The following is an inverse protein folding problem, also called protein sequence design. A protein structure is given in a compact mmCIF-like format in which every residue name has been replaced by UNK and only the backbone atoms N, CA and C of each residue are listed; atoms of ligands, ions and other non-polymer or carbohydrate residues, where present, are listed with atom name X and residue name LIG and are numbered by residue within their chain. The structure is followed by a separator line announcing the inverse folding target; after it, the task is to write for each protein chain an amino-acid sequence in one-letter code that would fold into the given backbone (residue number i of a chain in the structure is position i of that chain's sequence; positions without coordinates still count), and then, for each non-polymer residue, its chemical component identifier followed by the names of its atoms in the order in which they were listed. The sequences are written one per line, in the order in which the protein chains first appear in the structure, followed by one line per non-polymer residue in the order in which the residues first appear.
data_IF_475328241382
#
_entry.id   IF_475328241382
#
_cell.length_a   1.000
_cell.length_b   1.000
_cell.length_c   1.000
_cell.angle_alpha   90.00
_cell.angle_beta   90.00
_cell.angle_gamma   90.00
#
_symmetry.space_group_name_H-M   'P 1'
#
loop_
_entity.id
_entity.type
_entity.pdbx_description
1 polymer ?
#
# COMPACT_ATOMS: atom_id res chain seq x y z
N UNK A 1 32.82 20.62 -6.64
CA UNK A 1 31.54 21.30 -7.23
C UNK A 1 31.91 22.00 -8.67
N UNK A 2 31.45 21.44 -9.86
CA UNK A 2 29.93 21.91 -9.91
C UNK A 2 29.19 20.50 -10.70
N UNK A 3 27.80 20.14 -10.95
CA UNK A 3 26.85 20.86 -10.75
C UNK A 3 25.56 20.08 -10.36
N UNK A 4 25.19 19.97 -9.44
CA UNK A 4 23.36 18.87 -9.86
C UNK A 4 22.80 20.25 -10.01
N UNK A 5 21.50 19.96 -10.84
CA UNK A 5 20.70 20.41 -11.57
C UNK A 5 20.47 20.21 -13.35
N UNK A 6 20.82 19.26 -13.91
CA UNK A 6 20.71 18.78 -15.10
C UNK A 6 19.94 17.49 -15.50
N UNK A 7 19.78 16.54 -14.17
CA UNK A 7 18.86 15.48 -14.29
C UNK A 7 17.26 15.61 -13.48
N UNK A 8 16.96 16.29 -12.98
CA UNK A 8 16.03 16.89 -12.42
C UNK A 8 14.97 17.72 -13.18
N UNK A 9 15.35 17.82 -13.89
CA UNK A 9 14.79 18.88 -15.10
C UNK A 9 13.99 17.84 -16.05
N UNK A 10 14.69 16.36 -16.62
CA UNK A 10 13.56 15.46 -17.76
C UNK A 10 12.76 14.40 -16.67
N UNK A 11 12.27 13.91 -15.56
CA UNK A 11 11.37 13.05 -15.08
C UNK A 11 10.05 14.40 -14.74
N UNK A 12 9.80 15.90 -14.92
CA UNK A 12 9.13 16.15 -14.77
C UNK A 12 8.22 16.13 -16.15
N UNK A 13 8.71 15.99 -17.11
CA UNK A 13 8.49 16.42 -18.77
C UNK A 13 7.34 14.88 -19.15
N UNK A 14 7.40 13.90 -18.56
CA UNK A 14 6.84 12.95 -18.78
C UNK A 14 5.25 13.11 -18.22
N UNK A 15 5.05 13.28 -16.87
CA UNK A 15 4.10 13.83 -16.10
C UNK A 15 3.01 14.81 -17.05
N UNK A 16 3.11 16.16 -17.19
CA UNK A 16 2.80 16.52 -18.52
C UNK A 16 2.05 16.29 -19.92
N UNK A 17 2.41 15.23 -20.42
CA UNK A 17 2.18 14.83 -21.91
C UNK A 17 0.93 14.02 -21.86
N UNK A 18 0.58 13.87 -20.70
CA UNK A 18 -0.64 12.92 -20.57
C UNK A 18 -1.83 13.57 -20.59
N UNK A 19 -2.15 15.17 -20.47
CA UNK A 19 -2.95 16.01 -20.17
C UNK A 19 -3.45 16.55 -21.44
N UNK A 20 -2.63 16.74 -22.20
CA UNK A 20 -3.13 17.65 -23.89
C UNK A 20 -3.10 16.27 -25.01
N UNK A 21 -3.69 15.28 -24.58
CA UNK A 21 -4.30 14.55 -25.73
C UNK A 21 -5.92 14.78 -25.74
N UNK A 22 -6.80 15.35 -25.17
CA UNK A 22 -7.96 15.55 -25.11
C UNK A 22 -8.73 16.56 -25.51
N UNK A 23 -8.37 17.77 -26.21
CA UNK A 23 -8.51 18.96 -26.10
C UNK A 23 -8.36 19.29 -27.69
N UNK A 24 -8.86 19.00 -28.69
CA UNK A 24 -8.76 19.02 -29.70
C UNK A 24 -9.07 18.42 -31.12
N UNK A 25 -10.51 19.13 -31.54
CA UNK A 25 -10.98 19.26 -32.66
C UNK A 25 -12.09 20.51 -32.58
N UNK A 26 -12.54 21.46 -32.94
CA UNK A 26 -12.96 22.23 -33.32
C UNK A 26 -13.87 22.66 -34.93
N UNK A 27 -14.75 22.45 -34.92
CA UNK A 27 -15.68 22.79 -35.90
C UNK A 27 -16.86 23.67 -36.04
N UNK A 28 -16.56 24.89 -36.24
CA UNK A 28 -17.72 25.63 -36.36
C UNK A 28 -18.69 25.73 -37.44
N UNK A 29 -20.19 25.12 -37.56
CA UNK A 29 -20.91 25.91 -38.22
C UNK A 29 -21.74 27.02 -38.21
N UNK A 30 -21.85 28.13 -38.88
CA UNK A 30 -22.77 29.68 -38.00
C UNK A 30 -23.90 28.70 -38.99
N UNK A 31 -25.58 29.38 -38.83
CA UNK A 31 -26.69 29.23 -39.63
C UNK A 31 -27.23 30.95 -39.10
N UNK A 32 -27.82 31.40 -39.72
CA UNK A 32 -28.03 32.74 -39.80
C UNK A 32 -29.56 32.50 -39.75
N UNK A 33 -29.80 33.45 -39.09
CA UNK A 33 -31.65 33.79 -38.06
C UNK A 33 -32.95 34.29 -39.70
N UNK A 34 -33.80 33.77 -38.76
CA UNK A 34 -34.71 35.01 -38.86
C UNK A 34 -36.18 35.08 -37.76
N UNK A 35 -36.26 36.17 -37.61
CA UNK A 35 -37.76 36.50 -37.06
C UNK A 35 -38.37 36.29 -35.69
N UNK A 36 -38.57 37.02 -34.68
CA UNK A 36 -39.43 38.01 -34.34
C UNK A 36 -40.64 37.47 -33.52
N UNK A 37 -40.23 37.30 -32.09
CA UNK A 37 -41.26 37.94 -31.40
C UNK A 37 -41.11 37.50 -29.33
N UNK A 38 -40.60 39.02 -28.38
CA UNK A 38 -41.46 38.86 -27.06
C UNK A 38 -42.56 39.69 -27.18
N UNK A 39 -43.37 39.11 -26.08
CA UNK A 39 -42.97 39.17 -24.84
C UNK A 39 -43.81 38.13 -23.86
N UNK A 40 -43.06 38.26 -22.66
CA UNK A 40 -43.79 38.17 -21.37
C UNK A 40 -42.80 37.16 -20.23
N UNK A 41 -42.60 37.82 -19.36
CA UNK A 41 -42.03 37.06 -17.70
C UNK A 41 -42.87 36.12 -17.25
N UNK A 42 -41.98 34.98 -16.83
CA UNK A 42 -42.79 34.23 -15.60
C UNK A 42 -41.12 33.64 -15.31
N UNK A 43 -40.84 33.72 -13.72
CA UNK A 43 -40.05 33.30 -13.18
C UNK A 43 -39.76 31.99 -13.58
N UNK A 44 -38.23 31.47 -13.45
CA UNK A 44 -37.85 30.32 -13.86
C UNK A 44 -37.40 29.98 -12.02
N UNK A 45 -38.16 28.85 -11.70
CA UNK A 45 -37.02 28.20 -10.70
C UNK A 45 -36.14 27.58 -10.52
N UNK A 46 -34.93 27.41 -10.22
CA UNK A 46 -34.14 26.79 -9.75
C UNK A 46 -34.33 25.24 -9.47
N UNK A 47 -33.54 24.20 -10.15
CA UNK A 47 -33.43 22.82 -9.41
C UNK A 47 -33.48 22.68 -8.28
N UNK A 48 -33.88 22.98 -7.13
CA UNK A 48 -33.65 22.63 -5.73
C UNK A 48 -32.70 21.50 -5.91
N UNK A 49 -31.30 21.40 -5.14
CA UNK A 49 -30.74 20.42 -4.56
C UNK A 49 -31.90 19.40 -3.51
N UNK A 50 -32.10 18.22 -3.96
CA UNK A 50 -33.08 17.06 -2.68
C UNK A 50 -31.88 16.39 -2.06
N UNK A 51 -31.86 17.05 -0.60
CA UNK A 51 -31.33 16.86 0.17
C UNK A 51 -30.59 14.85 1.01
N UNK A 52 -29.25 14.95 0.46
CA UNK A 52 -29.17 14.07 1.92
C UNK A 52 -30.15 12.33 1.16
N UNK A 53 -30.29 11.62 -0.08
CA UNK A 53 -29.88 10.14 0.33
C UNK A 53 -28.32 9.45 0.21
N UNK A 54 -29.14 9.31 1.68
CA UNK A 54 -27.01 8.54 1.91
C UNK A 54 -27.11 7.04 1.40
N UNK A 55 -26.16 6.90 1.16
CA UNK A 55 -25.80 5.54 0.53
C UNK A 55 -26.26 4.57 1.77
N UNK A 56 -27.35 3.40 1.53
CA UNK A 56 -27.40 2.43 2.38
C UNK A 56 -25.93 1.87 3.05
N UNK A 57 -25.25 1.40 1.93
CA UNK A 57 -24.00 0.82 2.48
C UNK A 57 -22.84 1.54 3.02
N UNK A 58 -23.13 2.76 3.22
CA UNK A 58 -22.29 3.73 4.42
C UNK A 58 -22.97 3.60 6.14
N UNK A 59 -24.49 3.82 6.03
CA UNK A 59 -24.61 3.46 7.24
C UNK A 59 -24.41 1.45 7.55
N UNK A 60 -24.64 1.06 7.04
CA UNK A 60 -24.53 -0.51 7.39
C UNK A 60 -23.03 -0.97 7.70
N UNK A 61 -22.00 0.19 6.90
CA UNK A 61 -20.43 -0.55 7.54
C UNK A 61 -20.21 0.33 8.68
N UNK A 62 -21.08 1.51 8.98
CA UNK A 62 -21.25 2.14 10.24
C UNK A 62 -21.29 1.67 11.34
N UNK A 63 -22.22 0.83 11.32
CA UNK A 63 -22.98 -0.21 12.25
C UNK A 63 -22.60 -1.68 12.59
N UNK A 64 -21.43 -2.22 12.24
CA UNK A 64 -21.03 -3.73 12.26
C UNK A 64 -19.64 -3.42 12.79
N UNK A 65 -18.79 -2.41 13.42
CA UNK A 65 -17.54 -2.10 13.96
C UNK A 65 -18.30 -1.49 15.12
N UNK A 66 -18.64 -2.62 16.58
CA UNK A 66 -18.59 -1.97 17.46
C UNK A 66 -17.60 -2.07 18.38
N UNK A 67 -16.63 -2.43 17.90
CA UNK A 67 -15.29 -2.59 18.79
C UNK A 67 -15.57 -1.24 19.83
N UNK A 68 -14.96 -0.90 21.21
CA UNK A 68 -14.34 -0.01 22.08
C UNK A 68 -14.03 1.71 21.09
N UNK A 69 -14.60 2.28 21.58
CA UNK A 69 -13.98 3.82 21.07
C UNK A 69 -12.36 3.51 21.66
N UNK A 70 -11.78 2.96 21.63
CA UNK A 70 -10.03 2.41 22.22
C UNK A 70 -9.10 2.96 20.92
N UNK A 71 -9.35 4.35 21.06
CA UNK A 71 -8.07 4.08 19.80
C UNK A 71 -6.12 3.91 20.22
N UNK A 72 -5.34 3.17 19.80
CA UNK A 72 -4.73 2.70 20.82
C UNK A 72 -3.26 3.10 19.27
N UNK A 73 -1.79 3.66 19.94
CA UNK A 73 -0.93 4.09 19.49
C UNK A 73 0.40 3.69 20.46
N UNK A 74 1.29 2.69 19.74
CA UNK A 74 2.72 2.23 20.37
C UNK A 74 3.42 2.81 19.61
N UNK A 75 4.49 3.12 20.55
CA UNK A 75 5.83 3.59 19.47
C UNK A 75 6.72 2.45 19.54
N UNK A 76 7.51 2.45 18.08
CA UNK A 76 8.18 1.68 17.30
C UNK A 76 9.02 2.06 17.20
N UNK A 77 10.62 1.51 16.90
CA UNK A 77 12.12 2.11 16.09
C UNK A 77 11.07 2.38 14.45
N UNK A 78 11.24 3.91 14.01
CA UNK A 78 11.31 3.83 12.02
C UNK A 78 12.48 3.72 11.30
N UNK A 79 12.60 3.00 10.71
CA UNK A 79 13.50 2.80 9.71
C UNK A 79 12.91 3.16 8.60
N UNK A 80 14.12 3.65 7.51
CA UNK A 80 13.93 3.93 6.21
C UNK A 80 14.61 2.51 5.02
N UNK A 81 13.98 2.10 4.38
CA UNK A 81 14.90 1.11 3.59
C UNK A 81 15.58 1.91 2.40
N UNK A 82 15.50 3.17 2.38
CA UNK A 82 16.25 3.38 1.20
C UNK A 82 17.97 3.80 1.81
N UNK A 83 18.54 4.66 1.21
CA UNK A 83 18.96 4.45 -0.33
C UNK A 83 19.12 2.73 -0.43
N UNK A 84 19.51 2.12 0.34
CA UNK A 84 20.49 0.49 0.66
C UNK A 84 19.40 -0.24 -0.24
N UNK A 85 17.92 -0.50 -0.06
CA UNK A 85 17.00 -1.39 -0.37
C UNK A 85 16.10 -0.70 -1.17
N UNK A 86 15.94 -0.45 -2.56
CA UNK A 86 14.72 -0.10 -3.15
C UNK A 86 13.64 -0.97 -3.18
N UNK A 87 13.64 -2.29 -3.23
CA UNK A 87 12.64 -3.20 -2.82
C UNK A 87 12.88 -3.91 -1.68
N UNK A 88 13.09 -2.94 -0.26
CA UNK A 88 13.36 -3.92 0.74
C UNK A 88 12.15 -3.27 2.23
N UNK A 89 10.93 -2.80 1.70
CA UNK A 89 10.21 -2.73 2.58
C UNK A 89 10.00 -3.36 3.65
N UNK A 90 9.38 -4.64 3.24
CA UNK A 90 9.34 -6.11 4.15
C UNK A 90 10.17 -6.68 4.97
N UNK A 91 11.71 -6.35 4.18
CA UNK A 91 12.46 -6.58 5.71
C UNK A 91 12.75 -5.43 6.80
N UNK A 92 12.99 -4.25 5.75
CA UNK A 92 12.94 -3.04 6.86
C UNK A 92 11.66 -2.82 8.31
N UNK A 93 10.59 -3.27 7.25
CA UNK A 93 9.45 -3.71 8.06
C UNK A 93 9.41 -4.60 9.42
N UNK A 94 10.48 -5.68 8.62
CA UNK A 94 10.45 -6.91 9.57
C UNK A 94 12.22 -6.47 10.70
N UNK A 95 12.66 -5.31 10.43
CA UNK A 95 14.05 -4.75 11.20
C UNK A 95 13.20 -4.16 12.40
N UNK A 96 12.12 -3.45 11.94
CA UNK A 96 11.41 -2.42 12.96
C UNK A 96 10.52 -3.67 13.94
N UNK A 97 9.99 -4.37 13.53
CA UNK A 97 9.29 -5.38 14.36
C UNK A 97 10.51 -5.71 15.04
N UNK A 98 11.38 -6.83 15.07
CA UNK A 98 12.73 -7.61 15.74
C UNK A 98 13.23 -6.14 16.59
N UNK A 99 13.42 -5.22 16.37
CA UNK A 99 14.26 -4.19 17.16
C UNK A 99 13.11 -3.53 18.10
N UNK A 100 11.73 -3.48 17.96
CA UNK A 100 11.08 -3.51 19.06
C UNK A 100 10.67 -4.51 20.04
N UNK A 101 10.68 -5.81 19.88
CA UNK A 101 10.89 -6.60 20.05
C UNK A 101 12.45 -6.95 21.10
N UNK A 102 13.43 -6.63 21.17
CA UNK A 102 14.82 -5.43 21.69
C UNK A 102 15.79 -6.91 21.26
N UNK A 103 15.64 -7.31 19.55
CA UNK A 103 16.17 -7.79 19.14
C UNK A 103 17.58 -6.71 18.03
N UNK A 104 19.07 -6.82 18.10
CA UNK A 104 20.27 -6.02 17.96
C UNK A 104 20.14 -6.89 16.83
N UNK A 105 19.53 -5.99 15.34
CA UNK A 105 19.82 -6.20 13.85
C UNK A 105 19.62 -4.99 13.13
N UNK A 106 19.95 -5.11 12.00
CA UNK A 106 19.53 -4.41 10.75
C UNK A 106 18.84 -4.71 9.49
N UNK A 107 18.29 -3.88 8.64
CA UNK A 107 17.84 -3.96 7.78
C UNK A 107 18.74 -4.76 6.42
N UNK A 108 20.21 -4.69 6.36
CA UNK A 108 20.83 -5.18 5.52
C UNK A 108 21.76 -6.39 5.99
N UNK A 109 21.68 -6.95 7.45
CA UNK A 109 21.96 -8.02 8.26
C UNK A 109 20.63 -9.04 7.64
N UNK A 110 19.43 -8.58 7.63
CA UNK A 110 18.32 -9.26 7.11
C UNK A 110 17.77 -9.58 6.15
N UNK A 111 18.15 -8.73 4.96
CA UNK A 111 18.65 -8.69 3.56
C UNK A 111 19.28 -9.77 3.17
N UNK A 112 20.72 -9.68 4.07
CA UNK A 112 21.53 -10.88 3.55
C UNK A 112 20.90 -11.98 3.85
N UNK A 113 20.03 -12.42 5.16
CA UNK A 113 20.02 -13.94 5.27
C UNK A 113 18.22 -14.20 5.08
N UNK A 114 17.59 -13.25 3.93
CA UNK A 114 16.26 -13.40 3.75
C UNK A 114 16.56 -14.44 2.91
N UNK A 115 15.61 -15.35 2.41
CA UNK A 115 15.51 -16.97 1.50
C UNK A 115 15.18 -15.58 -0.19
N UNK A 116 15.84 -16.03 -0.71
CA UNK A 116 15.52 -15.43 -2.20
C UNK A 116 15.30 -16.42 -3.67
N UNK A 117 14.44 -16.13 -4.13
CA UNK A 117 13.78 -16.93 -5.48
C UNK A 117 14.33 -15.98 -6.87
N UNK A 118 14.39 -16.62 -7.73
CA UNK A 118 14.77 -15.81 -8.86
C UNK A 118 13.80 -15.08 -9.28
N UNK A 119 13.81 -13.73 -10.08
CA UNK A 119 13.02 -12.84 -10.43
C UNK A 119 11.91 -14.01 -11.36
N UNK A 120 12.47 -14.40 -12.15
CA UNK A 120 12.54 -15.51 -13.78
C UNK A 120 13.01 -16.67 -13.70
N UNK A 121 13.06 -18.14 -14.02
CA UNK A 121 13.69 -19.17 -14.09
C UNK A 121 12.97 -20.36 -15.67
N UNK A 122 13.18 -19.97 -16.14
CA UNK A 122 13.21 -20.56 -17.76
C UNK A 122 11.65 -19.50 -17.93
N UNK A 123 9.87 -20.32 -18.14
CA UNK A 123 9.09 -20.10 -17.95
C UNK A 123 8.26 -19.77 -16.65
N UNK A 124 9.07 -20.06 -15.34
CA UNK A 124 8.31 -19.73 -14.32
C UNK A 124 8.61 -18.07 -13.76
N UNK A 125 7.86 -17.27 -13.28
CA UNK A 125 8.13 -16.79 -12.43
C UNK A 125 8.74 -16.92 -10.67
N UNK A 126 9.39 -16.26 -10.07
CA UNK A 126 9.86 -16.41 -8.66
C UNK A 126 8.37 -16.20 -7.91
N UNK A 127 8.31 -17.11 -6.73
CA UNK A 127 7.02 -17.39 -5.78
C UNK A 127 6.95 -16.21 -4.59
N UNK A 128 6.81 -15.24 -4.18
CA UNK A 128 6.74 -14.55 -3.10
C UNK A 128 6.38 -15.32 -1.89
N UNK A 129 6.19 -16.42 -1.66
CA UNK A 129 5.27 -17.22 -0.60
C UNK A 129 6.82 -17.95 -0.86
N UNK A 130 7.81 -18.29 -1.45
CA UNK A 130 8.70 -19.20 -1.37
C UNK A 130 9.96 -18.30 -1.07
N UNK A 131 10.35 -17.22 -1.36
CA UNK A 131 11.52 -15.95 -0.46
C UNK A 131 11.10 -14.45 -1.26
N UNK A 132 11.99 -13.70 -0.97
CA UNK A 132 12.06 -12.65 -1.93
C UNK A 132 12.69 -12.84 -3.30
N UNK A 133 11.54 -12.14 -4.07
CA UNK A 133 11.70 -12.48 -5.77
C UNK A 133 12.64 -11.37 -6.35
N UNK A 134 13.71 -11.88 -7.21
CA UNK A 134 14.32 -11.13 -7.24
C UNK A 134 15.11 -10.28 -6.81
N UNK A 135 15.70 -9.06 -7.15
CA UNK A 135 16.70 -8.08 -6.24
C UNK A 135 16.13 -6.63 -5.22
N UNK A 136 16.69 -7.36 -4.34
CA UNK A 136 16.22 -6.33 -2.97
C UNK A 136 16.83 -4.92 -3.40
N UNK A 137 17.79 -5.23 -3.94
CA UNK A 137 19.29 -3.62 -3.73
C UNK A 137 19.39 -3.08 -4.94
N UNK A 138 18.23 -3.26 -5.78
CA UNK A 138 18.24 -2.68 -7.21
C UNK A 138 17.43 -2.78 -7.18
N UNK A 139 16.64 -1.48 -7.92
CA UNK A 139 15.46 -1.19 -8.35
C UNK A 139 15.11 -0.77 -9.57
N UNK A 140 16.29 -1.13 -10.56
CA UNK A 140 16.35 -1.08 -11.82
C UNK A 140 16.09 -1.97 -12.83
N UNK A 141 15.46 -2.05 -14.27
CA UNK A 141 14.85 -2.86 -14.91
C UNK A 141 16.21 -3.74 -15.06
N UNK A 142 17.40 -4.08 -14.95
CA UNK A 142 18.05 -5.05 -15.51
C UNK A 142 18.27 -5.83 -14.17
N UNK A 143 17.68 -5.28 -13.11
CA UNK A 143 17.50 -6.34 -12.07
C UNK A 143 16.55 -5.93 -11.26
N UNK A 144 15.57 -6.94 -11.65
CA UNK A 144 14.17 -6.48 -11.42
C UNK A 144 13.83 -7.59 -10.10
N UNK A 145 13.15 -6.59 -9.13
CA UNK A 145 12.86 -7.16 -7.73
C UNK A 145 11.17 -6.79 -7.54
N UNK A 146 10.57 -8.00 -6.78
CA UNK A 146 9.01 -7.50 -6.22
C UNK A 146 8.97 -7.71 -5.07
N UNK A 147 9.19 -8.97 -4.54
CA UNK A 147 8.57 -8.96 -2.96
C UNK A 147 9.02 -10.28 -2.49
N UNK A 148 8.48 -10.19 -0.94
CA UNK A 148 8.24 -11.57 -0.23
C UNK A 148 7.13 -11.69 0.97
N UNK A 149 6.40 -12.76 0.91
CA UNK A 149 4.99 -12.81 1.94
C UNK A 149 5.41 -13.35 2.84
N UNK A 150 4.12 -13.56 4.08
CA UNK A 150 4.17 -13.66 5.28
C UNK A 150 5.36 -14.86 5.70
N UNK A 151 5.02 -16.23 4.69
CA UNK A 151 5.82 -17.65 4.83
C UNK A 151 7.61 -17.12 5.45
N UNK A 152 8.49 -16.88 4.55
CA UNK A 152 9.76 -16.64 4.78
C UNK A 152 10.12 -15.40 5.56
N UNK A 153 9.10 -14.56 5.54
CA UNK A 153 9.03 -12.94 6.46
C UNK A 153 9.31 -13.79 7.73
N UNK A 154 8.47 -14.73 8.32
CA UNK A 154 7.81 -15.19 9.57
C UNK A 154 9.56 -16.31 9.94
N UNK A 155 9.66 -17.02 8.89
CA UNK A 155 10.61 -18.06 9.29
C UNK A 155 12.03 -17.42 9.21
N UNK A 156 12.36 -16.06 8.84
CA UNK A 156 13.51 -15.51 8.94
C UNK A 156 13.18 -14.83 10.57
N UNK A 157 12.50 -14.04 10.83
CA UNK A 157 12.26 -13.48 12.34
C UNK A 157 12.03 -14.98 13.64
N UNK A 158 11.79 -15.87 13.12
CA UNK A 158 12.05 -17.60 14.10
C UNK A 158 13.12 -17.75 14.73
N UNK A 159 14.24 -17.50 13.47
CA UNK A 159 15.71 -17.24 13.47
C UNK A 159 16.19 -16.50 15.10
N UNK A 160 15.50 -15.67 15.26
CA UNK A 160 15.66 -14.50 15.99
C UNK A 160 14.96 -14.62 17.30
N UNK A 161 13.62 -15.07 17.49
CA UNK A 161 12.87 -15.20 18.09
C UNK A 161 12.06 -16.29 18.66
N UNK A 162 12.17 -17.93 17.91
CA UNK A 162 11.56 -19.03 17.86
C UNK A 162 10.26 -18.80 18.12
N UNK A 163 9.66 -19.28 19.07
CA UNK A 163 8.13 -19.50 19.26
C UNK A 163 7.20 -18.03 19.61
N UNK A 164 7.91 -17.36 20.14
CA UNK A 164 7.56 -15.61 19.56
C UNK A 164 6.87 -15.41 18.76
N UNK A 165 7.38 -15.22 17.60
CA UNK A 165 7.03 -15.20 16.49
C UNK A 165 5.41 -15.69 16.15
N UNK A 166 4.48 -14.41 15.72
CA UNK A 166 3.28 -14.88 16.03
C UNK A 166 2.97 -14.66 14.41
N UNK A 167 2.96 -15.56 13.16
CA UNK A 167 2.51 -15.20 11.96
C UNK A 167 1.01 -16.21 11.83
N UNK A 168 -0.17 -14.71 11.60
CA UNK A 168 -1.57 -15.29 11.89
C UNK A 168 -2.06 -14.40 10.95
N UNK A 169 -1.47 -14.49 8.81
CA UNK A 169 -2.08 -14.27 7.75
C UNK A 169 -3.30 -15.16 7.51
N UNK A 170 -4.47 -14.35 7.44
CA UNK A 170 -5.45 -14.92 6.96
C UNK A 170 -6.61 -14.27 8.57
N UNK A 171 -6.19 -13.96 9.47
CA UNK A 171 -7.15 -13.29 10.70
C UNK A 171 -8.06 -12.49 9.85
N UNK A 172 -8.99 -11.94 10.63
CA UNK A 172 -9.43 -10.67 11.17
C UNK A 172 -8.66 -9.40 10.70
N UNK A 173 -8.81 -7.98 10.69
CA UNK A 173 -8.07 -6.93 10.95
C UNK A 173 -8.94 -6.93 12.57
N UNK A 174 -9.74 -7.28 13.23
CA UNK A 174 -9.96 -7.18 14.43
C UNK A 174 -9.10 -7.89 15.57
N UNK A 175 -8.27 -9.40 14.56
CA UNK A 175 -6.94 -9.53 15.20
C UNK A 175 -6.19 -8.93 15.46
N UNK A 176 -5.89 -7.70 14.55
CA UNK A 176 -4.49 -7.03 14.22
C UNK A 176 -4.84 -5.82 15.23
N UNK A 177 -6.32 -5.69 15.76
CA UNK A 177 -6.26 -4.50 16.60
C UNK A 177 -5.99 -4.72 17.99
N UNK A 178 -6.14 -6.33 18.29
CA UNK A 178 -6.28 -7.13 19.50
C UNK A 178 -4.39 -6.97 19.96
N UNK A 179 -3.75 -7.80 19.22
CA UNK A 179 -2.20 -7.55 18.92
C UNK A 179 -1.84 -5.75 19.30
N UNK A 180 -2.15 -5.31 18.73
CA UNK A 180 -1.56 -3.73 18.44
C UNK A 180 -2.53 -3.37 20.55
N UNK A 181 -3.80 -3.52 20.45
CA UNK A 181 -4.16 -3.25 21.62
C UNK A 181 -3.16 -3.75 22.57
N UNK A 182 -2.99 -5.37 22.83
CA UNK A 182 -1.80 -5.47 23.80
C UNK A 182 -0.71 -5.69 23.33
N UNK A 183 0.24 -4.50 22.93
CA UNK A 183 1.29 -3.40 22.84
C UNK A 183 1.85 -4.27 21.47
N UNK A 184 1.60 -5.15 20.93
CA UNK A 184 2.51 -5.96 19.75
C UNK A 184 2.11 -5.28 18.33
N UNK A 185 2.87 -4.59 18.41
CA UNK A 185 3.06 -3.68 16.81
C UNK A 185 3.06 -5.34 15.49
N UNK A 186 2.54 -4.94 14.13
CA UNK A 186 2.14 -6.02 13.76
C UNK A 186 2.58 -5.36 12.43
N UNK A 187 3.16 -6.25 11.84
CA UNK A 187 4.24 -6.33 10.36
C UNK A 187 2.89 -6.46 9.14
N UNK A 188 2.96 -6.14 8.10
CA UNK A 188 1.90 -6.22 7.37
C UNK A 188 2.28 -5.99 5.44
N UNK A 189 1.33 -6.78 4.54
CA UNK A 189 1.32 -6.44 3.29
C UNK A 189 0.30 -5.24 2.63
N UNK A 190 1.09 -4.25 2.30
CA UNK A 190 -0.40 -3.42 1.72
C UNK A 190 -0.43 -2.93 0.62
N UNK A 191 -1.03 -1.78 -0.24
CA UNK A 191 -0.67 -1.46 -0.94
C UNK A 191 0.40 0.02 -0.93
N UNK A 192 0.93 0.34 -1.93
CA UNK A 192 1.82 1.80 -1.75
C UNK A 192 0.66 2.86 -1.55
N UNK A 193 -0.35 3.21 -2.04
CA UNK A 193 -0.64 3.97 -1.68
C UNK A 193 -2.19 3.96 -0.66
N UNK A 194 -2.16 3.02 0.40
CA UNK A 194 -2.95 2.49 1.51
C UNK A 194 -4.25 2.46 1.17
N UNK A 195 -4.80 1.93 -0.04
CA UNK A 195 -6.07 2.05 -0.12
C UNK A 195 -6.18 1.08 -1.69
N UNK A 196 -7.31 0.27 -1.79
CA UNK A 196 -7.64 -0.43 -2.81
C UNK A 196 -6.63 -0.35 -4.41
N UNK A 197 -6.45 -1.35 -4.66
CA UNK A 197 -5.56 -1.31 -6.21
C UNK A 197 -6.71 -1.81 -7.41
N UNK A 198 -7.11 -0.99 -8.16
CA UNK A 198 -7.79 -1.19 -9.12
C UNK A 198 -7.59 -2.41 -9.68
N UNK A 199 -8.25 -3.55 -10.36
CA UNK A 199 -7.91 -4.40 -10.74
C UNK A 199 -7.42 -4.97 -11.95
N UNK A 200 -7.31 -3.92 -12.93
CA UNK A 200 -6.82 -3.35 -13.97
C UNK A 200 -5.16 -3.16 -13.94
N UNK A 201 -4.54 -3.13 -12.42
CA UNK A 201 -2.94 -2.84 -12.11
C UNK A 201 -2.68 -3.98 -11.58
N UNK A 202 -3.35 -5.72 -11.59
CA UNK A 202 -2.79 -6.65 -10.89
C UNK A 202 -2.43 -7.73 -12.15
N UNK A 203 -1.71 -8.64 -11.88
CA UNK A 203 -1.39 -9.03 -13.46
C UNK A 203 -1.40 -10.98 -13.35
N UNK A 204 -1.87 -12.20 -13.53
CA UNK A 204 -1.81 -12.95 -13.76
C UNK A 204 0.14 -13.52 -13.71
N UNK A 205 0.29 -14.21 -12.53
CA UNK A 205 1.66 -14.44 -12.37
C UNK A 205 1.93 -16.55 -12.10
N UNK A 206 2.62 -16.56 -12.98
CA UNK A 206 2.72 -18.18 -13.19
C UNK A 206 4.19 -18.79 -12.47
N UNK A 207 3.74 -19.29 -11.53
CA UNK A 207 5.29 -19.68 -10.60
C UNK A 207 4.98 -21.47 -11.50
N UNK A 208 6.07 -22.05 -10.45
CA UNK A 208 6.07 -23.24 -10.02
C UNK A 208 5.27 -24.33 -9.52
N UNK A 209 4.52 -23.30 -8.54
CA UNK A 209 3.53 -23.74 -7.52
C UNK A 209 2.06 -23.43 -7.71
N UNK A 210 2.43 -22.92 -9.40
CA UNK A 210 0.82 -22.43 -9.42
C UNK A 210 0.48 -21.10 -9.85
N UNK A 211 -0.05 -21.32 -10.66
CA UNK A 211 -0.88 -19.34 -10.80
C UNK A 211 -1.20 -18.52 -9.35
N UNK A 212 -0.64 -17.19 -9.40
CA UNK A 212 -1.20 -16.19 -8.67
C UNK A 212 -1.12 -14.78 -9.07
N UNK A 213 -2.08 -13.95 -8.54
CA UNK A 213 -2.25 -12.67 -9.08
C UNK A 213 -1.42 -12.00 -8.07
N UNK A 214 -0.89 -10.79 -8.71
CA UNK A 214 0.39 -9.84 -8.16
C UNK A 214 -0.02 -8.95 -8.65
N UNK A 215 0.63 -7.61 -8.19
CA UNK A 215 0.43 -6.18 -8.71
C UNK A 215 1.98 -5.23 -7.82
N UNK A 216 2.66 -4.53 -8.43
CA UNK A 216 4.11 -4.48 -8.33
C UNK A 216 3.18 -2.63 -7.27
N UNK A 217 2.02 -2.72 -7.09
CA UNK A 217 1.70 -1.61 -6.22
C UNK A 217 1.43 -2.03 -4.60
N UNK A 218 2.56 -3.53 -4.49
CA UNK A 218 3.17 -4.03 -3.15
C UNK A 218 3.56 -2.83 -2.16
N UNK A 219 3.33 -3.08 -1.04
CA UNK A 219 4.51 -2.37 0.06
C UNK A 219 4.12 -3.47 1.04
N UNK A 220 5.16 -3.55 2.14
CA UNK A 220 4.80 -3.22 3.52
C UNK A 220 5.40 -2.42 3.92
N UNK A 221 4.55 -2.26 5.58
CA UNK A 221 4.82 -1.55 6.63
C UNK A 221 4.38 -2.36 8.14
N UNK A 222 4.99 -1.47 9.33
CA UNK A 222 4.77 -1.85 10.54
C UNK A 222 3.65 -0.96 11.35
N UNK A 223 2.63 -1.61 11.61
CA UNK A 223 1.53 -1.00 12.12
C UNK A 223 1.70 -0.90 13.82
N UNK A 224 1.30 0.06 13.87
CA UNK A 224 1.40 0.82 15.28
C UNK A 224 0.34 1.12 16.35
N UNK A 225 -0.44 1.48 15.69
CA UNK A 225 -1.75 2.10 16.22
C UNK A 225 -2.77 2.09 15.13
N UNK A 226 -4.45 2.42 16.09
CA UNK A 226 -5.74 2.74 14.78
C UNK A 226 -6.53 3.38 15.85
N UNK A 227 -6.96 4.45 15.14
CA UNK A 227 -8.51 5.19 16.35
C UNK A 227 -9.43 4.67 14.79
N UNK A 228 -10.69 5.44 15.44
CA UNK A 228 -11.71 5.22 14.50
C UNK A 228 -11.82 5.94 13.45
N UNK A 229 -10.36 6.13 12.31
CA UNK A 229 -10.95 6.76 11.04
C UNK A 229 -9.65 6.36 11.03
N UNK A 230 -8.73 6.38 11.13
CA UNK A 230 -7.50 5.84 10.85
C UNK A 230 -6.68 4.83 11.45
N UNK A 231 -5.64 4.33 10.52
CA UNK A 231 -4.10 3.32 11.05
C UNK A 231 -3.32 3.86 10.81
N UNK A 232 -2.85 3.98 11.84
CA UNK A 232 -1.26 4.64 11.85
C UNK A 232 -0.04 3.55 11.73
N UNK A 233 1.14 3.49 11.20
CA UNK A 233 2.40 3.05 10.98
C UNK A 233 3.86 3.69 10.40
N UNK A 234 4.27 2.44 10.82
CA UNK A 234 5.68 3.27 10.28
C UNK A 234 5.89 2.77 8.83
N UNK A 235 6.10 3.59 8.17
CA UNK A 235 6.24 3.33 6.48
C UNK A 235 8.09 3.36 6.46
N UNK A 236 8.33 2.61 5.88
CA UNK A 236 9.74 2.17 5.69
C UNK A 236 10.04 3.20 4.38
N UNK A 237 9.46 3.65 3.67
CA UNK A 237 9.52 4.73 2.42
C UNK A 237 9.49 6.24 2.94
N UNK A 238 8.88 6.58 3.80
CA UNK A 238 8.77 7.66 4.67
C UNK A 238 9.62 8.10 4.81
N UNK A 239 10.06 9.44 5.41
CA UNK A 239 11.10 9.91 5.84
C UNK A 239 10.76 10.58 7.27
N UNK A 240 9.99 10.10 7.82
CA UNK A 240 9.56 10.25 9.36
C UNK A 240 8.74 9.26 9.56
N UNK A 241 8.45 9.03 11.26
CA UNK A 241 7.63 8.13 12.11
C UNK A 241 6.09 8.55 11.64
N UNK A 242 5.27 7.43 12.04
CA UNK A 242 3.83 8.11 12.33
C UNK A 242 3.02 8.49 11.09
N UNK A 243 3.19 7.84 10.17
CA UNK A 243 2.64 7.93 8.89
C UNK A 243 0.99 7.19 9.35
N UNK A 244 -0.24 8.07 8.55
CA UNK A 244 -1.50 7.32 9.12
C UNK A 244 -1.87 7.51 7.53
N UNK A 245 -3.30 6.33 7.46
CA UNK A 245 -4.09 6.72 6.16
C UNK A 245 -5.45 6.25 6.74
N UNK A 246 -6.78 6.60 5.89
CA UNK A 246 -7.87 5.90 6.21
C UNK A 246 -7.95 4.61 6.39
N UNK A 247 -8.96 4.65 6.98
CA UNK A 247 -8.84 3.07 8.31
C UNK A 247 -9.58 2.27 6.89
N UNK A 248 -11.06 2.23 6.66
CA UNK A 248 -11.32 1.75 5.82
C UNK A 248 -10.91 0.92 4.74
N UNK A 249 -10.05 1.87 4.03
CA UNK A 249 -9.37 2.16 2.88
C UNK A 249 -8.41 1.05 3.09
N UNK A 250 -7.29 1.72 4.23
CA UNK A 250 -6.35 0.30 4.58
C UNK A 250 -6.87 -0.88 4.59
N UNK A 251 -7.55 -0.70 5.31
CA UNK A 251 -8.07 -2.75 5.43
C UNK A 251 -8.30 -3.12 4.16
N UNK A 252 -9.40 -2.51 3.32
CA UNK A 252 -9.88 -3.14 2.05
C UNK A 252 -8.05 -3.19 1.56
N UNK A 253 -7.20 -2.56 1.06
CA UNK A 253 -6.12 -2.92 0.90
C UNK A 253 -5.13 -4.01 1.05
N UNK A 254 -5.34 -3.81 2.33
CA UNK A 254 -4.40 -4.89 3.00
C UNK A 254 -5.26 -6.48 3.02
N UNK A 255 -6.28 -6.36 2.78
CA UNK A 255 -7.22 -7.63 2.65
C UNK A 255 -7.27 -8.16 0.66
N UNK A 256 -6.70 -7.20 0.03
CA UNK A 256 -6.50 -7.32 -1.43
C UNK A 256 -5.08 -8.52 -1.51
N UNK A 257 -4.40 -7.92 -0.35
CA UNK A 257 -3.15 -8.90 -0.33
C UNK A 257 -3.22 -10.34 0.73
N UNK A 258 -4.17 -10.43 0.67
CA UNK A 258 -4.75 -11.69 1.60
C UNK A 258 -4.42 -11.72 3.32
N UNK A 259 -4.79 -10.57 3.66
CA UNK A 259 -4.86 -10.55 4.75
C UNK A 259 -3.23 -10.99 5.88
N UNK A 260 -2.08 -10.34 5.22
CA UNK A 260 -0.69 -11.11 5.71
C UNK A 260 -0.48 -9.84 7.36
N UNK A 261 0.19 -10.99 8.13
CA UNK A 261 -0.16 -10.13 9.22
C UNK A 261 1.02 -10.95 10.29
N UNK A 262 1.77 -10.39 10.96
CA UNK A 262 3.20 -11.37 11.84
C UNK A 262 3.27 -9.71 12.85
N UNK A 263 3.28 -10.51 14.50
CA UNK A 263 3.61 -9.85 15.19
C UNK A 263 4.40 -10.78 16.56
N UNK A 264 4.98 -10.03 17.15
CA UNK A 264 6.15 -10.83 18.21
C UNK A 264 5.31 -10.81 19.47
N UNK A 265 4.97 -11.94 20.27
CA UNK A 265 4.73 -12.05 21.84
C UNK A 265 5.35 -12.10 22.86
#
# INVERSE_FOLDING_TARGET
MPSQGRVFALMLLIVFFCIMLVLGETGLVEVVGDSRADPEDHPQQDPQQDPQQENPIKQFVNHVYDGPDVEKKLSAPHIRQLPELPNGCEVTSLTMLLRDAGVVTDKMKLAGEMKKVPFQAGRYMGNPNEGFVGNMYRGDRNHPGFAVYHGPVAELAEKYLGNRVHDFSGSSWTDVEKEISSGNPVWVITSIQFRPVPDSAWRNWHTEEGDIRITFQEHSVLVTGYDREHIFFNDPLADHEGSQSEKAAFIEAWEQFGNQAISIR
#
